data_IF_510653221458
#
_entry.id   IF_510653221458
#
_cell.length_a   1.000
_cell.length_b   1.000
_cell.length_c   1.000
_cell.angle_alpha   90.00
_cell.angle_beta   90.00
_cell.angle_gamma   90.00
#
_symmetry.space_group_name_H-M   'P 1'
#
loop_
_entity.id
_entity.type
_entity.pdbx_description
1 polymer ?
#
# COMPACT_ATOMS: atom_id res chain seq x y z
N UNK A 1 15.71 15.57 -2.69
CA UNK A 1 15.71 14.87 -2.03
C UNK A 1 16.63 14.72 -1.01
N UNK A 2 16.13 15.29 0.30
CA UNK A 2 17.08 15.18 1.39
C UNK A 2 17.63 13.91 1.72
N UNK A 3 19.21 13.71 1.54
CA UNK A 3 20.07 12.83 2.28
C UNK A 3 19.61 12.29 3.83
N UNK A 4 19.20 11.03 3.93
CA UNK A 4 19.23 10.64 5.30
C UNK A 4 20.97 10.24 5.91
N UNK A 5 21.14 10.63 6.98
CA UNK A 5 22.27 9.62 7.96
C UNK A 5 22.16 8.88 7.97
N UNK A 6 23.32 7.90 8.39
CA UNK A 6 23.35 6.19 8.54
C UNK A 6 22.54 5.93 9.81
N UNK A 7 22.31 6.95 10.61
CA UNK A 7 21.38 6.92 12.27
C UNK A 7 19.75 6.89 11.39
N UNK A 8 19.43 7.98 10.92
CA UNK A 8 17.98 7.98 10.40
C UNK A 8 17.13 6.44 9.40
N UNK A 9 18.55 6.25 8.67
CA UNK A 9 18.32 5.01 7.69
C UNK A 9 18.33 3.90 8.91
N UNK A 10 18.73 3.53 9.64
CA UNK A 10 18.83 2.55 10.81
C UNK A 10 17.80 2.66 11.85
N UNK A 11 16.93 4.03 11.82
CA UNK A 11 15.06 3.70 12.58
C UNK A 11 14.19 3.72 11.67
N UNK A 12 14.17 3.77 10.49
CA UNK A 12 13.13 3.36 9.28
C UNK A 12 12.55 2.64 8.95
N UNK A 13 10.86 2.51 8.95
CA UNK A 13 10.61 0.74 8.42
C UNK A 13 11.16 0.49 6.95
N UNK A 14 11.02 -0.75 6.90
CA UNK A 14 11.78 -1.31 5.26
C UNK A 14 11.24 -0.30 4.25
N UNK A 15 9.59 -0.31 4.22
CA UNK A 15 8.80 1.06 3.30
C UNK A 15 9.53 2.01 3.41
N UNK A 16 9.65 2.53 3.76
CA UNK A 16 10.53 4.14 3.69
C UNK A 16 12.00 3.46 3.21
N UNK A 17 12.67 2.61 4.02
CA UNK A 17 13.63 2.08 3.14
C UNK A 17 13.24 2.15 1.45
N UNK A 18 13.09 0.97 1.55
CA UNK A 18 12.50 1.37 -0.22
C UNK A 18 12.00 2.12 -1.01
N UNK A 19 11.81 3.19 -0.45
CA UNK A 19 11.06 4.28 -1.18
C UNK A 19 12.75 5.30 -0.95
N UNK A 20 13.09 5.18 -0.23
CA UNK A 20 14.20 5.89 0.18
C UNK A 20 15.70 5.66 -1.15
N UNK A 21 15.58 4.37 -1.18
CA UNK A 21 16.74 3.96 -2.01
C UNK A 21 16.01 3.67 -3.93
N UNK A 22 14.70 4.41 -3.67
CA UNK A 22 13.88 4.09 -5.42
C UNK A 22 13.74 2.69 -5.34
N UNK A 23 13.21 1.84 -4.85
CA UNK A 23 12.81 0.55 -5.04
C UNK A 23 11.25 0.73 -4.69
N UNK A 24 10.24 1.78 -4.67
CA UNK A 24 8.77 2.16 -5.37
C UNK A 24 8.36 2.59 -5.89
N UNK A 25 8.54 1.90 -7.39
CA UNK A 25 8.02 2.21 -8.83
C UNK A 25 7.75 1.54 -9.66
N UNK A 26 7.21 0.36 -8.53
CA UNK A 26 5.83 -0.55 -9.11
C UNK A 26 4.59 -0.45 -8.06
N UNK A 27 3.70 -0.64 -8.47
CA UNK A 27 2.39 -1.53 -7.74
C UNK A 27 2.61 -2.91 -7.16
N UNK A 28 2.09 -2.84 -5.74
CA UNK A 28 2.04 -3.78 -4.70
C UNK A 28 1.99 -5.29 -5.54
N UNK A 29 0.44 -5.70 -4.99
CA UNK A 29 -0.18 -6.75 -5.26
C UNK A 29 -1.24 -7.16 -6.48
N UNK A 30 -0.46 -8.20 -7.00
CA UNK A 30 -1.16 -7.90 -8.69
C UNK A 30 -0.91 -7.32 -9.65
N UNK A 31 0.55 -6.42 -9.09
CA UNK A 31 1.25 -4.98 -9.64
C UNK A 31 0.38 -4.18 -10.66
N UNK A 32 0.53 -4.16 -12.08
CA UNK A 32 -0.15 -2.96 -13.17
C UNK A 32 -1.51 -3.67 -13.23
N UNK A 33 -1.95 -5.06 -13.56
CA UNK A 33 -3.21 -5.67 -13.79
C UNK A 33 -3.79 -5.30 -12.73
N UNK A 34 -3.50 -5.55 -10.96
CA UNK A 34 -4.61 -5.41 -10.22
C UNK A 34 -4.74 -3.59 -9.76
N UNK A 35 -3.88 -3.17 -10.12
CA UNK A 35 -4.06 -1.69 -10.23
C UNK A 35 -4.79 -0.94 -11.19
N UNK A 36 -4.78 -1.49 -12.35
CA UNK A 36 -5.90 -1.02 -13.70
C UNK A 36 -6.73 -1.47 -13.38
N UNK A 37 -7.00 -2.74 -12.88
CA UNK A 37 -8.76 -3.26 -12.46
C UNK A 37 -8.97 -2.62 -11.31
N UNK A 38 -8.55 -1.77 -9.88
CA UNK A 38 -8.92 -1.60 -9.35
C UNK A 38 -9.40 0.05 -9.86
N UNK A 39 -8.25 0.57 -10.36
CA UNK A 39 -8.95 1.94 -10.91
C UNK A 39 -10.14 1.92 -12.25
N UNK A 40 -10.47 0.79 -12.44
CA UNK A 40 -11.69 0.61 -13.51
C UNK A 40 -13.02 0.14 -12.53
N UNK A 41 -12.67 -0.11 -11.82
CA UNK A 41 -13.90 -0.29 -10.90
C UNK A 41 -14.71 1.13 -10.33
N UNK A 42 -13.46 1.94 -10.14
CA UNK A 42 -13.85 3.14 -10.01
C UNK A 42 -14.34 3.86 -10.75
N UNK A 43 -14.44 3.52 -11.71
CA UNK A 43 -15.08 4.14 -13.04
C UNK A 43 -14.96 5.90 -13.08
N UNK A 44 -14.00 6.36 -13.04
CA UNK A 44 -13.22 7.58 -12.54
C UNK A 44 -13.40 8.51 -14.34
N UNK A 45 -13.69 7.90 -15.50
CA UNK A 45 -13.87 8.47 -16.65
C UNK A 45 -15.23 8.92 -16.76
N UNK A 46 -16.50 8.10 -15.57
CA UNK A 46 -17.45 8.90 -15.88
C UNK A 46 -18.19 9.85 -14.98
N UNK A 47 -16.90 10.45 -14.17
CA UNK A 47 -17.50 11.46 -13.64
C UNK A 47 -16.75 12.62 -14.42
N UNK A 48 -17.24 13.99 -13.75
CA UNK A 48 -16.91 15.02 -14.38
C UNK A 48 -15.54 15.49 -13.03
N UNK A 49 -14.44 15.52 -13.46
CA UNK A 49 -13.28 15.99 -12.69
C UNK A 49 -13.58 15.99 -11.02
N UNK A 50 -13.39 14.31 -10.71
CA UNK A 50 -14.06 14.09 -9.33
C UNK A 50 -12.69 14.14 -8.19
N UNK A 51 -13.09 14.32 -7.25
CA UNK A 51 -12.02 14.57 -5.88
C UNK A 51 -11.74 13.56 -5.69
N UNK A 52 -10.09 12.44 -5.53
CA UNK A 52 -9.73 11.52 -5.30
C UNK A 52 -9.01 11.30 -3.93
N UNK A 53 -8.98 10.93 -3.34
CA UNK A 53 -8.48 10.47 -2.09
C UNK A 53 -7.25 8.98 -1.99
N UNK A 54 -5.98 9.32 -2.49
CA UNK A 54 -5.42 7.88 -2.09
C UNK A 54 -4.86 7.59 -0.64
N UNK A 55 -5.18 6.58 0.04
CA UNK A 55 -4.43 6.39 1.81
C UNK A 55 -3.11 5.29 1.63
N UNK A 56 -2.40 5.57 2.34
CA UNK A 56 -0.88 4.64 2.15
C UNK A 56 -0.13 5.08 0.72
N UNK A 57 -0.22 6.37 0.33
CA UNK A 57 0.49 6.89 -1.28
C UNK A 57 1.48 6.51 -1.34
N UNK A 58 2.65 6.37 -0.53
CA UNK A 58 3.93 5.95 -0.31
C UNK A 58 4.50 7.15 -1.19
N UNK A 59 5.79 6.42 -2.19
CA UNK A 59 6.30 7.56 -2.77
C UNK A 59 5.08 8.51 -3.70
N UNK A 60 3.76 8.20 -4.00
CA UNK A 60 2.73 8.86 -4.97
C UNK A 60 3.01 8.58 -6.45
N UNK A 61 3.45 7.44 -6.66
CA UNK A 61 3.69 6.66 -8.03
C UNK A 61 2.07 6.41 -8.50
N UNK A 62 1.46 5.49 -7.70
CA UNK A 62 0.22 5.80 -8.62
C UNK A 62 -0.94 6.86 -8.23
N UNK A 63 -0.51 7.39 -7.26
CA UNK A 63 -1.27 8.89 -7.05
C UNK A 63 -1.19 9.95 -8.46
N UNK A 64 0.20 9.72 -9.07
CA UNK A 64 0.36 10.34 -10.52
C UNK A 64 0.52 9.44 -11.52
N UNK A 65 0.01 8.81 -11.68
CA UNK A 65 -0.39 7.23 -12.67
C UNK A 65 -1.94 7.94 -12.90
N UNK A 66 -2.55 7.67 -11.74
CA UNK A 66 -4.01 8.18 -11.80
C UNK A 66 -4.18 9.75 -12.51
N UNK A 67 -3.45 11.01 -11.77
CA UNK A 67 -3.53 12.47 -12.06
C UNK A 67 -3.40 12.20 -13.52
N UNK A 68 -2.59 11.62 -14.10
CA UNK A 68 -2.23 11.71 -15.53
C UNK A 68 -3.08 10.93 -16.53
N UNK A 69 -3.38 10.21 -16.22
CA UNK A 69 -4.52 9.22 -16.93
C UNK A 69 -6.17 9.80 -17.10
N UNK A 70 -5.99 10.91 -16.03
CA UNK A 70 -7.33 11.20 -15.75
C UNK A 70 -7.66 12.68 -15.20
N UNK A 71 -8.76 13.22 -16.45
CA UNK A 71 -9.11 14.93 -15.27
C UNK A 71 -9.71 14.42 -13.93
N UNK A 72 -8.99 14.79 -12.82
CA UNK A 72 -9.04 14.66 -11.85
C UNK A 72 -8.48 15.36 -11.17
N UNK A 73 -8.97 15.90 -9.45
CA UNK A 73 -8.19 16.44 -8.28
C UNK A 73 -7.88 15.49 -7.71
N UNK A 74 -6.58 14.90 -7.24
CA UNK A 74 -6.26 13.85 -6.43
C UNK A 74 -5.11 13.89 -5.05
N UNK A 75 -5.48 14.04 -4.01
CA UNK A 75 -4.70 13.87 -2.90
C UNK A 75 -4.14 12.06 -2.61
N UNK A 76 -3.09 12.70 -2.35
CA UNK A 76 -2.36 11.16 -1.97
C UNK A 76 -1.41 11.77 -0.38
N UNK A 77 -1.96 10.33 0.73
CA UNK A 77 -1.82 10.57 2.11
C UNK A 77 -1.07 9.51 2.46
N UNK A 78 0.05 9.32 3.03
CA UNK A 78 0.80 8.61 3.75
C UNK A 78 1.16 8.99 5.15
N UNK A 79 1.41 7.97 6.11
CA UNK A 79 2.06 8.37 7.54
C UNK A 79 3.78 8.68 7.57
N UNK A 80 4.20 8.57 6.90
CA UNK A 80 5.88 8.58 6.41
C UNK A 80 6.28 10.16 5.96
N UNK A 81 6.63 10.88 6.54
CA UNK A 81 7.09 12.35 5.98
C UNK A 81 7.93 11.78 5.32
N UNK A 82 8.85 10.60 5.34
CA UNK A 82 9.74 10.72 3.88
C UNK A 82 9.38 10.53 2.47
N UNK A 83 8.30 9.75 2.97
CA UNK A 83 7.71 9.16 1.54
C UNK A 83 7.05 10.32 0.74
N UNK A 84 6.29 10.94 1.90
CA UNK A 84 5.50 12.43 0.94
C UNK A 84 6.34 13.64 0.78
N UNK A 85 7.57 13.49 1.16
CA UNK A 85 8.70 14.69 0.59
C UNK A 85 9.30 13.83 -0.83
N UNK A 86 9.44 12.64 -0.85
CA UNK A 86 9.81 11.92 -2.18
C UNK A 86 8.56 12.02 -3.22
N UNK A 87 7.50 11.66 -2.62
CA UNK A 87 5.93 12.08 -3.74
C UNK A 87 6.12 13.35 -4.33
N UNK A 88 6.10 14.32 -3.03
CA UNK A 88 6.28 15.84 -3.40
C UNK A 88 6.83 16.50 -4.66
N UNK A 89 8.47 15.75 -4.52
CA UNK A 89 9.91 16.10 -4.99
C UNK A 89 9.57 15.36 -6.76
N UNK A 90 9.10 14.06 -6.54
CA UNK A 90 8.81 13.75 -8.06
C UNK A 90 7.72 14.28 -8.99
N UNK A 91 6.36 14.64 -7.99
CA UNK A 91 5.21 15.67 -8.62
C UNK A 91 5.76 16.81 -9.49
N UNK A 92 6.56 17.87 -8.53
CA UNK A 92 6.98 18.75 -8.77
C UNK A 92 7.80 18.31 -10.12
N UNK A 93 8.55 17.69 -10.32
CA UNK A 93 9.38 17.12 -11.48
C UNK A 93 8.52 17.14 -12.73
N UNK A 94 7.33 16.69 -12.17
CA UNK A 94 6.53 16.02 -13.76
C UNK A 94 5.23 17.15 -13.57
N UNK A 95 5.87 18.76 -13.10
CA UNK A 95 4.91 19.95 -13.71
C UNK A 95 3.40 19.25 -13.15
N UNK A 96 2.76 18.44 -12.55
CA UNK A 96 1.34 17.92 -12.17
C UNK A 96 0.83 18.95 -11.17
N UNK A 97 -0.06 19.68 -11.34
CA UNK A 97 -1.23 20.97 -10.43
C UNK A 97 -2.56 20.28 -10.14
N UNK A 98 -2.37 19.27 -10.42
CA UNK A 98 -3.40 18.28 -9.69
C UNK A 98 -3.59 17.44 -8.89
N UNK A 99 -2.26 17.09 -8.46
CA UNK A 99 -1.94 16.17 -7.48
C UNK A 99 -1.12 16.90 -5.86
N UNK A 100 -1.89 16.66 -4.88
CA UNK A 100 -0.91 17.16 -3.85
C UNK A 100 -0.83 15.85 -2.71
N UNK A 101 0.15 15.92 -2.17
CA UNK A 101 0.66 15.13 -0.77
C UNK A 101 0.19 15.73 0.20
N UNK A 102 -0.22 15.11 2.12
CA UNK A 102 -0.17 15.16 2.91
C UNK A 102 0.03 14.03 3.92
N UNK A 103 0.98 14.26 4.91
CA UNK A 103 1.17 13.60 5.75
C UNK A 103 0.08 13.61 6.49
N UNK A 104 -0.65 12.12 6.63
CA UNK A 104 -1.88 11.38 7.16
C UNK A 104 -1.89 10.30 7.93
N UNK A 105 -2.63 9.98 9.32
CA UNK A 105 -2.95 8.42 9.64
C UNK A 105 -3.92 8.53 9.03
N UNK A 106 -4.17 6.84 8.12
CA UNK A 106 -5.23 6.24 7.54
C UNK A 106 -6.42 6.24 8.86
N UNK A 107 -5.83 5.65 10.12
CA UNK A 107 -7.26 5.69 11.26
C UNK A 107 -7.69 7.26 11.89
N UNK A 108 -7.05 8.32 11.30
CA UNK A 108 -7.64 9.83 11.41
C UNK A 108 -7.59 11.04 10.44
N UNK A 109 -8.61 10.55 9.35
CA UNK A 109 -8.12 11.75 7.89
C UNK A 109 -7.75 13.14 8.43
N UNK A 110 -7.30 13.71 7.67
CA UNK A 110 -7.48 15.58 8.69
C UNK A 110 -8.39 16.14 7.38
N UNK A 111 -9.34 15.84 6.32
CA UNK A 111 -10.45 16.21 5.68
C UNK A 111 -11.21 15.89 6.75
N UNK A 112 -12.33 17.14 6.52
CA UNK A 112 -13.95 17.31 6.48
C UNK A 112 -15.22 16.19 5.54
N UNK A 113 -15.71 16.15 6.47
CA UNK A 113 -16.92 14.76 6.17
C UNK A 113 -17.29 14.94 4.73
N UNK A 114 -17.40 14.03 3.69
CA UNK A 114 -17.96 14.12 2.54
C UNK A 114 -17.15 15.49 1.23
N UNK A 115 -15.78 14.90 1.57
CA UNK A 115 -14.58 15.78 0.69
C UNK A 115 -14.52 15.19 -0.36
N UNK A 116 -14.63 13.89 -0.41
CA UNK A 116 -13.78 13.37 -1.75
C UNK A 116 -15.13 12.19 -2.44
N UNK A 117 -15.25 12.39 -4.14
CA UNK A 117 -16.09 11.34 -5.00
C UNK A 117 -15.33 9.91 -4.65
N UNK A 118 -14.26 9.68 -4.46
CA UNK A 118 -13.49 8.54 -4.44
C UNK A 118 -12.45 8.57 -3.38
N UNK A 119 -12.53 8.16 -2.52
CA UNK A 119 -11.24 7.21 -1.41
C UNK A 119 -10.91 5.91 -2.15
N UNK A 120 -9.16 5.34 -2.11
CA UNK A 120 -8.97 4.23 -2.27
C UNK A 120 -7.82 3.75 -1.91
N UNK A 121 -7.79 2.72 -1.74
CA UNK A 121 -5.89 2.27 -1.00
C UNK A 121 -5.14 1.20 -1.37
N UNK A 122 -4.47 0.93 -1.58
CA UNK A 122 -3.67 -0.19 -2.08
C UNK A 122 -2.54 -0.57 -1.14
N UNK A 123 -2.72 -1.64 -0.68
CA UNK A 123 -2.17 -2.74 0.66
C UNK A 123 -1.37 -1.70 2.01
N UNK A 124 -3.11 -1.37 2.37
CA UNK A 124 -2.66 -0.73 3.02
C UNK A 124 -3.79 -1.30 4.57
N UNK A 125 -4.89 -1.37 4.48
CA UNK A 125 -5.67 -1.91 4.80
C UNK A 125 -5.41 -3.12 5.81
N UNK A 126 -5.19 -3.67 4.91
CA UNK A 126 -3.97 -5.07 5.63
C UNK A 126 -3.24 -4.98 6.96
N UNK A 127 -2.38 -3.85 6.71
CA UNK A 127 -1.48 -3.50 7.20
C UNK A 127 -1.30 -2.86 8.42
N UNK A 128 -2.76 -2.43 9.10
CA UNK A 128 -3.34 -1.80 10.37
C UNK A 128 -3.73 -2.45 11.17
N UNK A 129 -3.94 -2.23 12.52
CA UNK A 129 -4.23 -2.84 13.41
C UNK A 129 -6.17 -3.12 13.05
N UNK A 130 -6.50 -1.27 13.04
CA UNK A 130 -7.73 -1.59 13.34
C UNK A 130 -8.40 -1.53 12.14
N UNK A 131 -8.64 -2.19 11.13
CA UNK A 131 -8.97 -1.80 9.16
C UNK A 131 -10.91 -1.35 9.26
N UNK A 132 -11.31 -1.59 10.88
CA UNK A 132 -12.37 -1.15 10.30
C UNK A 132 -12.52 0.40 10.84
N UNK A 133 -12.01 0.96 11.64
CA UNK A 133 -11.54 2.41 11.91
C UNK A 133 -11.41 2.87 10.58
N UNK A 134 -10.17 2.39 9.87
CA UNK A 134 -9.53 2.60 8.80
C UNK A 134 -10.51 3.27 7.24
N UNK A 135 -11.30 2.11 7.56
CA UNK A 135 -12.56 2.11 6.68
C UNK A 135 -14.14 3.20 6.92
N UNK A 136 -14.05 3.22 7.95
CA UNK A 136 -15.28 4.23 8.65
C UNK A 136 -14.51 5.64 8.46
N UNK A 137 -13.62 6.01 8.51
CA UNK A 137 -12.58 7.42 8.21
C UNK A 137 -13.10 7.24 6.47
N UNK A 138 -12.91 6.41 5.95
CA UNK A 138 -12.81 5.99 4.26
C UNK A 138 -14.35 6.77 4.03
N UNK A 139 -15.33 6.21 4.74
CA UNK A 139 -16.77 6.28 4.61
C UNK A 139 -16.95 7.89 5.18
N UNK A 140 -16.33 8.07 6.20
CA UNK A 140 -16.85 9.47 6.73
C UNK A 140 -16.69 10.93 5.62
N UNK A 141 -15.04 10.61 5.07
CA UNK A 141 -14.85 11.51 4.09
C UNK A 141 -15.25 11.16 2.54
N UNK A 142 -15.68 10.16 2.27
CA UNK A 142 -16.68 9.92 0.99
C UNK A 142 -17.92 10.92 1.38
N UNK A 143 -18.45 11.40 0.01
CA UNK A 143 -19.12 12.20 -0.17
C UNK A 143 -20.59 10.80 -0.43
N UNK A 144 -21.88 11.21 -0.37
CA UNK A 144 -23.22 10.52 -0.25
C UNK A 144 -22.69 10.03 -1.62
N UNK A 145 -22.92 8.79 -2.06
CA UNK A 145 -23.42 7.78 -3.37
C UNK A 145 -21.29 7.88 -3.64
N UNK A 146 -20.32 8.35 -3.16
CA UNK A 146 -19.09 8.31 -3.34
C UNK A 146 -18.48 6.44 -3.42
N UNK A 147 -17.51 6.15 -4.03
CA UNK A 147 -16.88 4.75 -4.04
C UNK A 147 -15.68 4.68 -3.18
N UNK A 148 -16.25 3.64 -2.72
CA UNK A 148 -14.74 3.66 -2.14
C UNK A 148 -13.87 2.02 -3.05
N UNK A 149 -12.72 1.88 -2.92
CA UNK A 149 -12.13 0.52 -3.27
C UNK A 149 -10.51 0.73 -2.17
N UNK A 150 -10.62 -0.57 -1.79
CA UNK A 150 -9.19 -1.04 -1.87
C UNK A 150 -8.68 -2.52 -2.17
N UNK A 151 -7.35 -2.50 -2.50
CA UNK A 151 -6.54 -3.97 -3.06
C UNK A 151 -5.89 -4.04 -1.80
N UNK A 152 -5.88 -5.04 -1.35
CA UNK A 152 -5.01 -5.86 0.14
C UNK A 152 -4.67 -7.36 -0.32
N UNK A 153 -4.08 -7.99 0.53
CA UNK A 153 -3.77 -9.44 1.05
C UNK A 153 -4.54 -10.02 1.91
N UNK A 154 -5.09 -11.26 1.48
CA UNK A 154 -5.56 -12.21 2.74
C UNK A 154 -4.52 -13.44 2.33
N UNK A 155 -4.94 -14.18 3.91
CA UNK A 155 -4.81 -15.87 3.37
C UNK A 155 -5.53 -16.65 3.84
N UNK A 156 -5.30 -18.04 3.32
CA UNK A 156 -6.67 -18.80 3.71
C UNK A 156 -6.35 -19.86 4.97
N UNK A 157 -7.28 -20.05 5.17
CA UNK A 157 -7.71 -20.63 6.38
C UNK A 157 -6.74 -21.90 6.55
N UNK A 158 -6.27 -22.21 5.39
CA UNK A 158 -5.11 -23.66 5.74
C UNK A 158 -3.92 -23.31 5.67
N UNK A 159 -3.49 -21.91 6.03
CA UNK A 159 -2.03 -21.49 6.31
C UNK A 159 -1.54 -22.70 7.24
N UNK A 160 -0.45 -22.79 7.51
CA UNK A 160 0.44 -23.56 8.27
C UNK A 160 0.50 -22.24 9.58
N UNK A 161 -0.36 -22.88 10.80
CA UNK A 161 0.26 -21.38 11.54
C UNK A 161 1.73 -20.97 12.25
N UNK A 162 2.39 -22.16 12.11
CA UNK A 162 4.15 -21.56 12.24
C UNK A 162 4.35 -20.93 10.99
N UNK A 163 4.41 -20.98 10.16
CA UNK A 163 4.57 -20.73 9.30
C UNK A 163 4.12 -19.18 9.05
N UNK A 164 2.87 -18.73 9.63
CA UNK A 164 1.95 -17.33 9.67
C UNK A 164 3.30 -16.97 10.92
N UNK A 165 2.98 -17.31 11.82
CA UNK A 165 3.96 -16.99 13.22
C UNK A 165 5.25 -16.55 12.82
N UNK A 166 5.88 -17.24 11.90
CA UNK A 166 7.07 -17.03 11.57
C UNK A 166 7.19 -15.59 10.72
N UNK A 167 6.31 -15.68 9.77
CA UNK A 167 6.42 -13.94 9.22
C UNK A 167 6.12 -13.56 9.63
N UNK A 168 5.13 -13.34 10.59
CA UNK A 168 4.21 -12.14 11.43
C UNK A 168 5.56 -11.85 12.22
N UNK A 169 5.78 -12.29 12.61
CA UNK A 169 7.40 -11.91 13.30
C UNK A 169 8.60 -11.06 12.49
N UNK A 170 9.01 -11.52 11.08
CA UNK A 170 9.69 -10.83 10.42
C UNK A 170 9.36 -9.58 9.93
N UNK A 171 7.96 -9.70 9.77
CA UNK A 171 7.16 -8.29 9.25
C UNK A 171 7.33 -7.30 10.85
N UNK A 172 6.78 -7.79 11.74
CA UNK A 172 7.13 -6.80 13.29
C UNK A 172 8.77 -6.47 13.31
N UNK A 173 9.51 -7.46 13.07
CA UNK A 173 11.01 -6.80 13.04
C UNK A 173 11.50 -5.80 11.92
N UNK A 174 10.54 -5.62 10.77
CA UNK A 174 10.90 -4.92 9.66
C UNK A 174 10.61 -3.44 9.98
N UNK A 175 9.47 -3.42 11.06
CA UNK A 175 8.98 -2.44 10.74
C UNK A 175 7.69 -2.22 9.72
N UNK A 176 7.18 -3.05 9.02
CA UNK A 176 5.65 -3.74 8.21
C UNK A 176 4.78 -3.26 8.69
N UNK A 177 4.41 -4.16 9.73
CA UNK A 177 3.27 -4.04 11.11
C UNK A 177 3.40 -4.08 11.91
N UNK A 178 2.85 -3.75 12.99
CA UNK A 178 2.28 -3.63 14.19
C UNK A 178 2.17 -5.03 14.70
N UNK A 179 2.36 -5.22 16.06
CA UNK A 179 2.22 -6.61 16.65
C UNK A 179 0.93 -7.15 17.12
N UNK A 180 -0.30 -5.90 16.97
CA UNK A 180 -1.79 -5.91 17.10
C UNK A 180 -2.06 -6.24 15.81
N UNK A 181 -1.42 -6.09 14.59
CA UNK A 181 -1.68 -6.17 13.01
C UNK A 181 -1.87 -7.49 12.62
N UNK A 182 -3.07 -8.48 12.09
CA UNK A 182 -2.95 -9.70 11.07
C UNK A 182 -3.17 -9.44 10.15
N UNK A 183 -2.84 -10.49 9.45
CA UNK A 183 -3.05 -11.11 7.96
C UNK A 183 -4.71 -11.63 8.09
N UNK A 184 -5.43 -11.22 7.34
CA UNK A 184 -7.14 -11.87 7.72
C UNK A 184 -7.50 -12.57 6.29
N UNK A 185 -8.00 -13.81 6.73
CA UNK A 185 -8.95 -14.51 5.75
C UNK A 185 -9.87 -14.32 4.67
N UNK A 186 -10.20 -13.86 3.83
CA UNK A 186 -10.68 -13.67 3.06
C UNK A 186 -12.73 -13.09 3.36
N UNK A 187 -13.15 -14.00 4.75
CA UNK A 187 -14.06 -13.89 5.35
C UNK A 187 -14.30 -13.02 6.18
N UNK A 188 -12.64 -13.19 6.94
CA UNK A 188 -13.10 -11.87 7.97
C UNK A 188 -12.88 -10.69 7.27
N UNK A 189 -12.22 -10.35 6.21
CA UNK A 189 -12.29 -9.31 5.59
C UNK A 189 -13.71 -8.92 5.39
N UNK A 190 -14.68 -9.53 4.37
CA UNK A 190 -16.13 -9.24 4.38
C UNK A 190 -16.60 -9.05 5.36
N UNK A 191 -16.37 -9.44 6.60
CA UNK A 191 -17.26 -9.32 8.01
C UNK A 191 -16.82 -7.65 8.81
N UNK A 192 -15.95 -7.24 8.14
CA UNK A 192 -15.03 -6.20 7.97
C UNK A 192 -15.74 -4.93 7.67
N UNK A 193 -15.80 -5.27 6.27
CA UNK A 193 -16.20 -4.67 4.93
C UNK A 193 -18.08 -4.28 5.65
N UNK A 194 -18.26 -5.14 6.08
CA UNK A 194 -19.61 -5.08 6.38
C UNK A 194 -20.24 -3.97 7.83
N UNK A 195 -19.34 -4.11 8.65
CA UNK A 195 -19.10 -3.70 9.72
C UNK A 195 -18.76 -1.98 9.34
N UNK A 196 -18.30 -1.72 8.86
CA UNK A 196 -18.03 -0.16 8.11
C UNK A 196 -19.14 0.45 7.74
N UNK A 197 -19.89 -0.49 7.17
CA UNK A 197 -21.55 0.55 6.88
C UNK A 197 -21.32 0.46 5.41
N UNK A 198 -20.47 0.14 4.23
CA UNK A 198 -20.40 0.16 3.22
C UNK A 198 -21.98 -0.52 2.42
N UNK A 199 -22.41 0.17 1.08
CA UNK A 199 -23.35 -0.55 0.59
C UNK A 199 -22.79 -1.05 -0.83
N UNK A 200 -24.03 -1.91 -1.36
CA UNK A 200 -23.25 -2.38 -2.97
C UNK A 200 -21.92 -3.03 -2.59
N UNK A 201 -21.36 -3.62 -1.93
CA UNK A 201 -20.26 -4.41 -1.70
C UNK A 201 -20.14 -5.49 -2.50
N UNK A 202 -18.64 -5.16 -3.39
CA UNK A 202 -18.20 -6.39 -4.49
C UNK A 202 -16.77 -6.68 -3.89
N UNK A 203 -16.42 -8.20 -3.79
CA UNK A 203 -14.87 -8.25 -3.49
C UNK A 203 -14.42 -9.95 -4.60
N UNK A 204 -13.99 -8.97 -5.72
CA UNK A 204 -12.86 -10.20 -6.57
C UNK A 204 -11.61 -10.42 -5.85
N UNK A 205 -11.37 -11.36 -5.88
CA UNK A 205 -10.52 -12.39 -5.40
C UNK A 205 -9.07 -13.09 -6.23
N UNK A 206 -8.11 -12.55 -5.99
CA UNK A 206 -6.84 -13.47 -6.79
C UNK A 206 -6.27 -14.32 -6.60
N UNK A 207 -5.39 -15.03 -6.90
CA UNK A 207 -4.16 -16.13 -6.42
C UNK A 207 -3.21 -16.12 -7.23
N UNK A 208 -3.30 -15.46 -8.61
CA UNK A 208 -1.92 -15.21 -9.08
C UNK A 208 -1.38 -14.11 -9.14
N UNK A 209 0.13 -13.69 -9.47
CA UNK A 209 0.48 -12.63 -9.46
C UNK A 209 0.52 -11.86 -8.39
N UNK A 210 0.35 -12.49 -7.09
CA UNK A 210 0.27 -11.54 -5.86
C UNK A 210 1.76 -10.69 -5.53
N UNK A 211 2.53 -11.05 -5.68
CA UNK A 211 3.86 -10.02 -5.85
C UNK A 211 4.49 -10.33 -7.10
N UNK A 212 3.51 -9.54 -7.99
CA UNK A 212 4.86 -9.18 -9.25
C UNK A 212 5.25 -7.26 -9.23
N UNK A 213 6.73 -7.53 -9.28
CA UNK A 213 7.14 -6.26 -9.17
C UNK A 213 7.90 -5.88 -10.82
N UNK A 214 7.61 -5.51 -11.63
CA UNK A 214 7.93 -4.65 -13.01
C UNK A 214 8.83 -4.17 -12.66
N UNK A 215 10.25 -4.90 -12.77
CA UNK A 215 11.85 -3.91 -12.68
C UNK A 215 12.08 -4.54 -13.61
N UNK A 216 12.81 -3.71 -14.78
CA UNK A 216 13.93 -4.01 -15.60
C UNK A 216 15.11 -4.38 -14.94
N UNK A 217 15.73 -4.93 -15.64
CA UNK A 217 17.28 -5.82 -15.34
C UNK A 217 18.24 -4.97 -14.45
N UNK A 218 18.73 -3.66 -14.97
CA UNK A 218 19.02 -2.71 -14.19
C UNK A 218 18.55 -1.97 -13.23
N UNK A 219 17.23 -1.64 -13.26
CA UNK A 219 16.85 -1.86 -11.58
C UNK A 219 16.83 -2.33 -10.64
N UNK A 220 16.49 -4.40 -11.42
CA UNK A 220 16.92 -4.67 -10.31
C UNK A 220 18.47 -4.83 -9.33
N UNK A 221 19.66 -4.66 -10.48
CA UNK A 221 20.57 -4.54 -10.26
C UNK A 221 21.47 -2.84 -9.40
N UNK A 222 20.65 -2.25 -9.26
CA UNK A 222 21.05 -1.07 -8.73
C UNK A 222 20.33 -0.98 -7.47
N UNK A 223 18.83 -1.29 -7.35
CA UNK A 223 18.29 -1.58 -6.32
C UNK A 223 19.09 -2.69 -5.19
N UNK A 224 19.58 -3.84 -5.97
CA UNK A 224 20.42 -4.69 -4.90
C UNK A 224 21.37 -4.05 -4.53
N UNK A 225 22.17 -3.33 -5.07
CA UNK A 225 23.63 -2.75 -5.17
C UNK A 225 23.64 -1.92 -3.82
N UNK A 226 22.18 -0.64 -3.69
CA UNK A 226 21.78 0.10 -2.46
C UNK A 226 21.73 -0.81 -1.57
N UNK A 227 20.93 -1.71 -1.85
CA UNK A 227 20.83 -2.38 -0.63
C UNK A 227 22.23 -3.25 0.06
N UNK A 228 22.80 -3.40 -0.73
CA UNK A 228 24.08 -4.00 -0.33
C UNK A 228 24.60 -2.94 0.70
N UNK A 229 24.88 -2.06 0.16
CA UNK A 229 25.97 -0.95 0.58
C UNK A 229 25.28 -0.67 1.46
N UNK A 230 24.25 0.20 1.98
CA UNK A 230 23.24 0.24 3.46
C UNK A 230 23.47 -0.71 4.12
N UNK A 231 23.30 -2.00 3.66
CA UNK A 231 23.32 -3.02 4.97
C UNK A 231 25.00 -3.44 5.21
N UNK A 232 25.99 -2.60 3.84
CA UNK A 232 27.38 -3.04 4.62
C UNK A 232 27.79 -1.93 5.83
N UNK A 233 27.21 -0.87 5.60
CA UNK A 233 27.68 0.49 6.50
C UNK A 233 26.80 0.65 7.67
N UNK A 234 25.45 0.10 7.70
CA UNK A 234 24.25 0.07 8.56
C UNK A 234 23.93 -1.22 9.58
N UNK A 235 23.90 -1.39 10.72
CA UNK A 235 23.77 -2.51 11.09
C UNK A 235 22.61 -2.49 11.72
N UNK A 236 21.94 -1.43 11.87
CA UNK A 236 20.06 -1.59 12.50
C UNK A 236 19.92 -2.15 11.25
N UNK A 237 19.53 -1.78 10.31
CA UNK A 237 19.72 -2.02 8.99
C UNK A 237 19.60 -3.28 7.97
N UNK A 238 20.66 -4.19 8.71
CA UNK A 238 20.87 -5.35 8.27
C UNK A 238 20.55 -6.39 9.55
N UNK A 239 19.97 -5.88 10.31
CA UNK A 239 19.36 -6.78 11.60
C UNK A 239 17.91 -6.80 11.21
N UNK A 240 17.14 -5.69 10.77
CA UNK A 240 15.57 -5.55 9.59
C UNK A 240 15.95 -6.44 8.27
N UNK A 241 16.66 -6.18 7.33
CA UNK A 241 16.32 -7.29 6.58
C UNK A 241 17.10 -8.70 6.03
N UNK A 242 18.17 -8.87 6.99
CA UNK A 242 18.70 -9.97 7.11
C UNK A 242 17.41 -11.31 6.97
N UNK A 243 16.81 -11.52 8.15
CA UNK A 243 15.83 -12.20 8.24
C UNK A 243 14.72 -12.57 7.28
N UNK A 244 14.14 -11.75 6.43
CA UNK A 244 13.51 -11.20 5.46
C UNK A 244 14.08 -12.00 4.15
N UNK A 245 15.72 -12.06 4.70
CA UNK A 245 16.26 -12.44 3.01
C UNK A 245 16.26 -13.97 3.17
N UNK A 246 16.43 -14.61 4.52
CA UNK A 246 16.45 -15.74 4.41
C UNK A 246 15.28 -16.60 4.62
N UNK A 247 14.05 -15.62 4.86
CA UNK A 247 12.72 -16.02 4.96
C UNK A 247 12.40 -15.78 3.24
N UNK A 248 12.87 -15.07 2.45
CA UNK A 248 12.08 -15.24 0.85
C UNK A 248 11.62 -16.30 0.38
N UNK A 249 12.86 -17.27 0.32
CA UNK A 249 12.33 -18.69 -0.43
C UNK A 249 11.16 -19.33 0.50
N UNK A 250 11.12 -19.51 1.48
CA UNK A 250 9.70 -20.34 1.94
C UNK A 250 8.96 -19.64 2.15
N UNK A 251 8.57 -18.39 1.93
CA UNK A 251 7.73 -17.48 1.68
C UNK A 251 7.09 -17.41 -0.08
N UNK A 252 8.39 -17.43 -1.22
CA UNK A 252 8.18 -17.83 -2.20
C UNK A 252 7.78 -19.37 -2.25
N UNK A 253 7.35 -20.25 -2.21
CA UNK A 253 6.40 -21.33 -1.86
C UNK A 253 5.43 -21.56 -1.20
N UNK A 254 5.61 -21.01 -0.55
CA UNK A 254 4.21 -20.88 -0.03
C UNK A 254 2.93 -19.97 -1.02
N UNK A 255 3.27 -19.17 -1.78
CA UNK A 255 2.87 -17.85 -2.31
C UNK A 255 2.57 -19.15 -3.93
N UNK A 256 3.05 -20.76 -4.11
CA UNK A 256 3.23 -21.17 -5.11
C UNK A 256 2.22 -22.28 -4.89
N UNK A 257 1.65 -22.67 -3.37
CA UNK A 257 0.74 -23.16 -2.68
C UNK A 257 -0.33 -22.85 -2.67
N UNK A 258 -0.90 -21.67 -3.22
CA UNK A 258 -2.00 -20.97 -3.04
C UNK A 258 -2.40 -20.49 -1.45
N UNK A 259 -1.17 -20.00 -0.54
CA UNK A 259 -1.88 -19.84 0.72
C UNK A 259 -2.03 -18.68 0.94
N UNK A 260 -2.13 -17.78 -0.01
CA UNK A 260 -1.74 -16.31 -0.22
C UNK A 260 -3.16 -15.88 -1.37
N UNK A 261 -3.36 -14.81 -1.73
CA UNK A 261 -4.71 -14.50 -2.53
C UNK A 261 -4.43 -12.56 -2.61
N UNK A 262 -4.61 -12.03 -3.04
CA UNK A 262 -5.49 -10.63 -3.20
C UNK A 262 -6.45 -10.29 -3.29
N UNK A 263 -7.09 -9.40 -2.54
CA UNK A 263 -8.59 -8.76 -3.52
C UNK A 263 -8.53 -7.57 -3.36
N UNK A 264 -9.56 -7.29 -4.36
CA UNK A 264 -10.40 -5.94 -5.18
C UNK A 264 -11.54 -5.90 -4.26
N UNK A 265 -11.72 -5.23 -2.96
CA UNK A 265 -12.89 -4.60 -2.99
C UNK A 265 -13.39 -3.04 -2.88
N UNK A 266 -14.75 -3.51 -3.37
CA UNK A 266 -15.34 -1.82 -3.93
C UNK A 266 -16.71 -1.96 -3.33
N UNK A 267 -16.96 -0.55 -2.99
CA UNK A 267 -18.44 -0.07 -2.30
C UNK A 267 -18.70 1.48 -2.54
N UNK A 268 -19.95 1.40 -1.85
CA UNK A 268 -20.69 2.90 -2.02
C UNK A 268 -20.93 3.31 -0.71
N UNK A 269 -20.63 4.62 -0.02
CA UNK A 269 -21.24 5.58 0.93
C UNK A 269 -22.45 5.78 1.02
#
# INVERSE_FOLDING_TARGET
>A
MRKLTNQEIGKIGLYEFQGYIGAMTSPTFGGWKGTDRLIELLDIKEMERPRILEVGCSTGYITRYVAQKFDCEIVGVDLSEILIELARDESEKLNLANVSFERASAESLPFVDSSFDIVYGEAITALVSDPVMVLEEYRRVLKKGGKVATLDLFMKESLDPEFYQEMKNIMIMSNIIGPETDIRTLKEWENIFKEAGFNNIKIDDYYEDIFVRDYSFAEKIMISIRVLYHMAINRDLRRKISPMLKFVKRFQDELKGDSFGYFIFTGVK
#
